data_IF_657929993332
#
_entry.id   IF_657929993332
#
_cell.length_a   1.000
_cell.length_b   1.000
_cell.length_c   1.000
_cell.angle_alpha   90.00
_cell.angle_beta   90.00
_cell.angle_gamma   90.00
#
_symmetry.space_group_name_H-M   'P 1'
#
loop_
_entity.id
_entity.type
_entity.pdbx_description
1 polymer ?
#
# COMPACT_ATOMS: atom_id res chain seq x y z
N UNK A 1 -59.94 24.42 59.39
CA UNK A 1 -59.30 25.11 58.20
C UNK A 1 -57.70 24.35 58.46
N UNK A 2 -57.61 23.91 59.55
CA UNK A 2 -55.84 23.78 59.54
C UNK A 2 -55.55 22.05 58.93
N UNK A 3 -56.73 20.95 58.81
CA UNK A 3 -56.58 20.17 58.42
C UNK A 3 -56.41 19.95 56.86
N UNK A 4 -57.68 20.83 56.65
CA UNK A 4 -57.40 20.79 54.71
C UNK A 4 -56.00 21.61 54.17
N UNK A 5 -55.44 22.10 55.18
CA UNK A 5 -54.32 23.16 54.57
C UNK A 5 -52.80 22.22 54.40
N UNK A 6 -52.98 21.16 55.81
CA UNK A 6 -52.48 19.69 55.97
C UNK A 6 -52.36 18.77 54.58
N UNK A 7 -53.64 18.83 54.66
CA UNK A 7 -53.82 17.66 53.90
C UNK A 7 -53.25 18.06 52.48
N UNK A 8 -53.52 19.41 51.75
CA UNK A 8 -52.78 19.71 50.62
C UNK A 8 -51.64 20.16 50.25
N UNK A 9 -50.73 20.49 51.42
CA UNK A 9 -49.27 20.29 51.87
C UNK A 9 -48.74 18.90 51.57
N UNK A 10 -49.21 17.97 52.23
CA UNK A 10 -48.81 16.32 52.16
C UNK A 10 -49.16 16.16 50.93
N UNK A 11 -50.54 16.35 49.74
CA UNK A 11 -50.64 16.00 48.61
C UNK A 11 -49.40 16.64 47.85
N UNK A 12 -49.05 17.61 47.94
CA UNK A 12 -47.97 18.45 46.96
C UNK A 12 -46.47 18.32 47.21
N UNK A 13 -46.60 17.65 48.62
CA UNK A 13 -44.91 17.10 49.00
C UNK A 13 -45.60 15.86 48.73
N UNK A 14 -46.17 14.38 48.31
CA UNK A 14 -46.15 13.51 47.47
C UNK A 14 -46.08 13.66 46.52
N UNK A 15 -46.09 14.42 45.41
CA UNK A 15 -46.27 15.09 44.35
C UNK A 15 -44.65 15.07 43.83
N UNK A 16 -44.41 16.24 44.58
CA UNK A 16 -42.85 16.38 44.14
C UNK A 16 -41.78 15.18 44.73
N UNK A 17 -42.46 14.18 45.43
CA UNK A 17 -41.78 13.00 46.13
C UNK A 17 -41.48 12.28 45.02
N UNK A 18 -42.71 12.01 43.80
CA UNK A 18 -43.08 11.28 43.51
C UNK A 18 -42.10 11.55 41.61
N UNK A 19 -41.94 12.87 41.81
CA UNK A 19 -41.79 13.62 40.41
C UNK A 19 -40.18 13.41 40.90
N UNK A 20 -39.95 13.79 41.68
CA UNK A 20 -38.32 13.70 42.08
C UNK A 20 -37.70 12.24 41.84
N UNK A 21 -38.87 10.97 42.04
CA UNK A 21 -38.20 9.54 42.39
C UNK A 21 -38.03 9.36 40.46
N UNK A 22 -38.99 9.54 39.61
CA UNK A 22 -39.23 9.98 38.33
C UNK A 22 -37.83 9.97 38.03
N UNK A 23 -37.59 11.82 37.96
CA UNK A 23 -36.28 12.05 37.66
C UNK A 23 -34.25 11.35 37.90
N UNK A 24 -34.69 10.80 39.31
CA UNK A 24 -33.70 10.04 39.54
C UNK A 24 -33.32 9.43 38.83
N UNK A 25 -34.69 8.05 38.40
CA UNK A 25 -34.39 7.12 37.89
C UNK A 25 -33.86 7.30 36.58
N UNK A 26 -34.90 8.29 35.97
CA UNK A 26 -33.91 9.25 34.71
C UNK A 26 -32.72 9.39 34.71
N UNK A 27 -32.27 9.50 35.65
CA UNK A 27 -30.79 10.52 35.78
C UNK A 27 -29.63 8.85 35.88
N UNK A 28 -30.14 7.85 36.67
CA UNK A 28 -29.63 6.33 37.12
C UNK A 28 -29.15 5.62 35.70
N UNK A 29 -30.47 6.02 34.72
CA UNK A 29 -30.39 5.34 33.53
C UNK A 29 -29.36 5.74 32.54
N UNK A 30 -29.27 6.94 32.45
CA UNK A 30 -28.74 8.03 31.34
C UNK A 30 -27.25 8.00 32.13
N UNK A 31 -26.99 8.10 33.38
CA UNK A 31 -25.69 7.78 33.65
C UNK A 31 -24.99 6.42 33.30
N UNK A 32 -25.71 5.39 33.65
CA UNK A 32 -25.62 4.01 33.25
C UNK A 32 -25.39 3.81 31.58
N UNK A 33 -26.08 4.61 30.71
CA UNK A 33 -26.50 4.53 29.15
C UNK A 33 -24.47 5.36 28.95
N UNK A 34 -24.25 6.13 29.90
CA UNK A 34 -23.26 7.39 29.63
C UNK A 34 -21.58 6.45 30.17
N UNK A 35 -21.98 5.35 31.00
CA UNK A 35 -20.62 4.93 31.35
C UNK A 35 -20.51 3.59 30.35
N UNK A 36 -21.49 3.12 29.84
CA UNK A 36 -21.42 2.29 28.73
C UNK A 36 -20.60 2.76 27.30
N UNK A 37 -21.09 3.99 27.17
CA UNK A 37 -20.46 4.60 25.69
C UNK A 37 -19.31 5.05 26.27
N UNK A 38 -18.52 5.48 27.07
CA UNK A 38 -17.35 5.31 27.76
C UNK A 38 -16.46 4.67 27.70
N UNK A 39 -16.93 3.16 28.11
CA UNK A 39 -16.80 1.86 28.29
C UNK A 39 -16.03 1.55 26.44
N UNK A 40 -17.52 1.85 25.95
CA UNK A 40 -16.98 1.08 24.43
C UNK A 40 -15.97 2.19 23.71
N UNK A 41 -15.96 3.54 24.15
CA UNK A 41 -15.37 4.51 23.56
C UNK A 41 -13.83 4.49 24.45
N UNK A 42 -13.98 3.94 25.06
CA UNK A 42 -12.10 3.74 25.61
C UNK A 42 -11.14 2.25 25.48
N UNK A 43 -12.17 1.37 24.75
CA UNK A 43 -11.65 0.18 23.84
C UNK A 43 -11.67 0.30 22.53
N UNK A 44 -11.90 1.71 21.96
CA UNK A 44 -11.64 2.33 20.67
C UNK A 44 -10.30 2.90 20.66
N UNK A 45 -10.24 3.60 21.45
CA UNK A 45 -9.07 4.51 21.87
C UNK A 45 -8.03 3.71 21.78
N UNK A 46 -8.04 2.33 23.15
CA UNK A 46 -6.78 1.56 22.94
C UNK A 46 -6.38 1.51 21.90
N UNK A 47 -7.66 0.49 21.19
CA UNK A 47 -7.10 0.04 20.11
C UNK A 47 -6.46 0.88 18.76
N UNK A 48 -6.84 2.54 19.06
CA UNK A 48 -6.05 3.00 17.92
C UNK A 48 -4.68 3.61 18.58
N UNK A 49 -4.46 3.56 19.94
CA UNK A 49 -3.25 4.03 20.37
C UNK A 49 -2.24 2.91 20.24
N UNK A 50 -2.70 1.35 20.48
CA UNK A 50 -2.21 0.23 20.11
C UNK A 50 -1.29 -0.22 18.35
N UNK A 51 -2.36 0.62 17.66
CA UNK A 51 -2.02 0.44 16.35
C UNK A 51 -1.07 2.02 15.65
N UNK A 52 -1.38 3.05 16.87
CA UNK A 52 -0.55 4.07 16.23
C UNK A 52 1.25 4.28 16.65
N UNK A 53 1.44 3.34 17.84
CA UNK A 53 2.66 3.11 18.15
C UNK A 53 3.29 1.71 17.21
N UNK A 54 2.77 0.82 16.69
CA UNK A 54 3.43 -0.03 15.89
C UNK A 54 4.27 0.40 14.95
N UNK A 55 5.65 -0.70 15.11
CA UNK A 55 6.91 -0.57 14.38
C UNK A 55 6.30 -1.44 13.47
N UNK A 56 6.12 -1.30 12.26
CA UNK A 56 5.70 -1.99 11.14
C UNK A 56 6.92 -1.80 10.31
N UNK A 57 8.08 -2.04 9.81
CA UNK A 57 9.05 -2.23 8.72
C UNK A 57 8.74 -3.23 8.34
N UNK A 58 7.35 -2.74 7.14
CA UNK A 58 7.59 -3.65 6.08
C UNK A 58 7.95 -2.60 5.02
N UNK A 59 8.67 -3.03 3.76
CA UNK A 59 8.88 -1.97 2.93
C UNK A 59 8.59 -3.75 1.07
N UNK A 60 8.86 -2.62 0.17
CA UNK A 60 8.29 -3.52 -1.04
C UNK A 60 9.85 -3.10 -1.73
N UNK A 61 10.23 -3.68 -2.43
CA UNK A 61 11.26 -3.79 -3.27
C UNK A 61 10.87 -4.63 -4.46
N UNK A 62 10.83 -4.10 -5.54
CA UNK A 62 10.54 -4.55 -6.93
C UNK A 62 11.72 -4.59 -8.33
N UNK A 63 12.62 -5.58 -8.72
CA UNK A 63 13.16 -5.86 -9.67
C UNK A 63 13.03 -6.87 -10.82
N UNK A 64 13.74 -6.98 -12.05
CA UNK A 64 13.44 -7.86 -12.45
C UNK A 64 13.93 -9.26 -12.28
N UNK A 65 13.59 -10.26 -12.08
CA UNK A 65 13.84 -11.92 -11.63
C UNK A 65 14.64 -12.20 -13.53
N UNK A 66 13.84 -12.05 -14.34
CA UNK A 66 14.28 -12.23 -15.80
C UNK A 66 13.35 -11.97 -16.81
N UNK A 67 13.88 -11.37 -17.87
CA UNK A 67 12.92 -10.36 -19.01
C UNK A 67 11.65 -11.19 -18.86
N UNK A 68 10.37 -10.13 -18.71
CA UNK A 68 8.81 -10.75 -18.43
C UNK A 68 8.52 -11.20 -17.05
N UNK A 69 9.19 -11.61 -16.29
CA UNK A 69 8.99 -11.57 -14.65
C UNK A 69 9.78 -10.79 -13.55
N UNK A 70 8.63 -9.82 -13.17
CA UNK A 70 8.89 -8.96 -11.98
C UNK A 70 8.68 -9.55 -10.41
N UNK A 71 9.94 -9.42 -9.80
CA UNK A 71 9.55 -10.07 -8.48
C UNK A 71 9.51 -8.39 -7.54
N UNK A 72 8.28 -8.94 -6.90
CA UNK A 72 8.23 -7.97 -5.86
C UNK A 72 8.89 -8.62 -4.54
N UNK A 73 9.85 -8.18 -3.76
CA UNK A 73 10.24 -8.31 -2.33
C UNK A 73 9.64 -7.99 -1.41
N UNK A 74 9.35 -8.58 -0.47
CA UNK A 74 8.98 -8.24 1.26
C UNK A 74 10.36 -7.77 1.78
N UNK A 75 10.33 -6.36 2.24
CA UNK A 75 11.62 -6.22 3.34
C UNK A 75 11.23 -5.80 4.54
N UNK A 76 11.99 -5.62 5.98
CA UNK A 76 11.51 -5.65 6.95
C UNK A 76 10.71 -6.61 7.79
N UNK A 77 11.03 -6.27 8.91
CA UNK A 77 11.22 -7.12 9.98
C UNK A 77 9.59 -8.12 10.27
N UNK A 78 8.53 -7.17 9.86
CA UNK A 78 7.08 -7.55 9.87
C UNK A 78 6.19 -8.54 8.74
N UNK A 79 5.42 -9.53 9.06
CA UNK A 79 4.75 -9.52 8.25
C UNK A 79 3.63 -9.17 7.64
N UNK A 80 3.29 -9.02 6.54
CA UNK A 80 2.28 -8.55 5.61
C UNK A 80 1.05 -9.28 5.78
N UNK A 81 0.06 -8.67 5.83
CA UNK A 81 -1.60 -9.58 5.84
C UNK A 81 -1.84 -8.83 4.99
N UNK A 82 -3.36 -9.98 4.43
CA UNK A 82 -4.20 -9.33 3.28
C UNK A 82 -3.63 -8.41 2.33
N UNK A 83 -2.24 -8.87 1.93
CA UNK A 83 -1.67 -8.79 0.37
C UNK A 83 -2.50 -8.40 -1.07
N UNK A 84 -3.20 -7.23 -1.08
CA UNK A 84 -3.08 -7.19 -3.05
C UNK A 84 -1.86 -6.43 -3.54
N UNK A 85 -0.86 -6.87 -4.56
CA UNK A 85 0.03 -5.97 -5.05
C UNK A 85 -0.43 -6.49 -6.80
N UNK A 86 -0.46 -5.14 -7.44
CA UNK A 86 -0.57 -4.78 -8.63
C UNK A 86 0.66 -3.97 -9.00
N UNK A 87 1.26 -4.95 -10.16
CA UNK A 87 2.43 -4.48 -10.69
C UNK A 87 1.61 -3.60 -12.30
N UNK A 88 2.25 -2.75 -12.70
CA UNK A 88 1.82 -2.21 -13.91
C UNK A 88 3.21 -1.72 -15.17
N UNK A 89 3.24 -2.79 -16.17
CA UNK A 89 4.58 -2.33 -16.94
C UNK A 89 3.97 -2.27 -18.36
N UNK A 90 4.30 -0.77 -18.89
CA UNK A 90 3.77 -0.36 -20.26
C UNK A 90 2.04 -0.24 -20.48
N UNK A 91 1.87 -0.09 -19.57
CA UNK A 91 -0.29 -0.16 -19.28
C UNK A 91 -1.08 -1.77 -19.18
N UNK A 92 0.43 -2.62 -19.22
CA UNK A 92 0.04 -4.04 -18.83
C UNK A 92 -0.19 -4.37 -17.41
N UNK A 93 -1.06 -4.76 -16.65
CA UNK A 93 -1.29 -4.63 -15.36
C UNK A 93 -1.72 -6.12 -15.37
N UNK A 94 -0.61 -6.85 -13.88
CA UNK A 94 -0.91 -8.20 -13.14
C UNK A 94 -1.43 -7.98 -11.38
N UNK A 95 -2.05 -8.24 -11.11
CA UNK A 95 -2.93 -8.19 -9.95
C UNK A 95 -1.92 -9.74 -9.16
N UNK A 96 -1.50 -9.57 -7.94
CA UNK A 96 -1.75 -11.16 -6.94
C UNK A 96 -2.23 -10.75 -5.87
N UNK A 97 -2.97 -11.23 -5.09
CA UNK A 97 -3.63 -11.45 -3.87
C UNK A 97 -2.92 -12.74 -3.27
N UNK A 98 -2.59 -12.50 -1.62
CA UNK A 98 -1.79 -12.97 -0.72
C UNK A 98 -2.29 -12.75 0.47
N UNK A 99 -2.67 -14.20 1.39
CA UNK A 99 -3.16 -13.87 2.61
C UNK A 99 -2.35 -13.59 3.60
N UNK A 100 -1.05 -14.09 2.97
CA UNK A 100 0.43 -13.52 3.93
C UNK A 100 1.32 -13.55 3.02
N UNK A 101 2.29 -12.33 3.45
CA UNK A 101 3.60 -12.94 2.65
C UNK A 101 4.72 -12.53 4.18
N UNK A 102 5.62 -13.43 4.29
CA UNK A 102 6.93 -13.39 5.54
C UNK A 102 8.16 -12.22 4.94
N UNK A 103 8.80 -11.65 5.64
CA UNK A 103 9.98 -11.12 4.92
C UNK A 103 10.99 -12.46 4.31
N UNK A 104 11.48 -11.51 3.01
CA UNK A 104 12.02 -12.07 2.15
C UNK A 104 11.10 -13.12 1.46
N UNK A 105 10.06 -12.90 1.52
CA UNK A 105 9.42 -13.74 0.37
C UNK A 105 8.90 -12.87 -1.21
N UNK A 106 8.86 -13.38 -2.16
CA UNK A 106 8.82 -12.83 -3.01
C UNK A 106 7.59 -12.86 -3.77
N UNK A 107 6.82 -12.26 -4.35
CA UNK A 107 5.42 -12.19 -5.39
C UNK A 107 5.95 -12.32 -7.34
N UNK A 108 5.90 -12.97 -7.51
CA UNK A 108 6.35 -13.25 -9.27
C UNK A 108 5.18 -13.16 -10.04
N UNK A 109 5.67 -11.63 -10.69
CA UNK A 109 4.32 -11.10 -11.88
C UNK A 109 4.85 -11.38 -13.25
N UNK A 110 4.02 -12.09 -13.90
CA UNK A 110 4.38 -12.43 -15.21
C UNK A 110 4.10 -11.21 -16.25
N UNK A 111 4.89 -10.91 -17.05
CA UNK A 111 4.59 -9.93 -17.95
C UNK A 111 5.28 -10.36 -19.33
N UNK A 112 4.58 -11.54 -20.48
CA UNK A 112 5.24 -11.62 -21.63
C UNK A 112 5.20 -11.04 -22.48
N UNK A 113 4.82 -10.10 -23.00
CA UNK A 113 4.62 -8.90 -23.27
C UNK A 113 5.84 -8.22 -23.30
N UNK A 114 6.52 -7.90 -22.14
CA UNK A 114 7.46 -7.00 -21.23
C UNK A 114 8.90 -8.28 -22.48
N UNK A 115 8.83 -9.63 -21.71
CA UNK A 115 9.95 -10.61 -22.71
C UNK A 115 9.51 -10.09 -24.33
N UNK A 116 9.12 -10.04 -24.49
CA UNK A 116 9.00 -9.55 -26.01
C UNK A 116 9.52 -8.63 -26.61
N UNK A 117 9.49 -7.38 -26.23
CA UNK A 117 10.26 -5.98 -26.29
C UNK A 117 11.38 -6.23 -25.59
N UNK A 118 11.69 -6.81 -25.05
CA UNK A 118 13.09 -6.76 -24.08
C UNK A 118 14.12 -7.77 -25.29
N UNK A 119 13.21 -8.78 -25.61
CA UNK A 119 14.13 -9.76 -26.41
C UNK A 119 14.41 -9.36 -28.27
N UNK A 120 13.46 -8.19 -29.10
CA UNK A 120 13.07 -7.04 -30.11
C UNK A 120 14.46 -6.15 -29.71
N UNK A 121 14.12 -5.44 -28.71
CA UNK A 121 15.44 -4.63 -28.20
C UNK A 121 16.54 -5.14 -28.61
N UNK A 122 17.08 -6.35 -27.81
CA UNK A 122 18.47 -7.02 -27.93
C UNK A 122 18.88 -7.19 -29.29
N UNK A 123 18.24 -7.76 -29.88
CA UNK A 123 18.19 -7.69 -31.00
C UNK A 123 18.48 -6.59 -32.50
N UNK A 124 17.97 -5.14 -32.05
CA UNK A 124 18.35 -4.44 -32.61
C UNK A 124 19.47 -4.16 -32.24
N UNK A 125 19.84 -4.28 -30.89
CA UNK A 125 21.47 -3.33 -30.17
C UNK A 125 22.08 -4.31 -31.00
N UNK A 126 22.11 -5.54 -31.04
CA UNK A 126 23.40 -6.44 -31.16
C UNK A 126 23.36 -5.85 -32.80
N UNK A 127 22.49 -6.09 -33.74
CA UNK A 127 22.52 -5.93 -35.26
C UNK A 127 23.32 -4.34 -34.90
N UNK A 128 22.61 -3.35 -34.53
CA UNK A 128 23.59 -1.83 -34.34
C UNK A 128 25.08 -2.11 -33.91
N UNK A 129 25.16 -2.98 -32.87
CA UNK A 129 26.94 -3.58 -32.74
C UNK A 129 27.45 -3.76 -33.40
N UNK A 130 27.10 -5.21 -33.98
CA UNK A 130 27.69 -5.70 -35.36
C UNK A 130 28.11 -4.65 -36.85
N UNK A 131 26.91 -3.59 -36.92
CA UNK A 131 26.94 -2.79 -37.75
C UNK A 131 27.73 -2.12 -37.62
N UNK A 132 27.72 -1.17 -36.64
CA UNK A 132 29.49 -0.61 -35.93
C UNK A 132 30.69 -1.31 -35.93
N UNK A 133 30.80 -2.27 -36.34
CA UNK A 133 32.04 -3.14 -35.94
C UNK A 133 32.46 -3.90 -37.27
N UNK A 134 31.66 -3.14 -38.38
CA UNK A 134 31.77 -3.54 -39.92
C UNK A 134 33.11 -3.05 -40.39
N UNK A 135 34.27 -2.98 -40.94
CA UNK A 135 35.17 -2.26 -41.46
C UNK A 135 34.55 -1.50 -42.55
N UNK A 136 34.47 -0.30 -42.43
CA UNK A 136 34.20 0.59 -43.62
C UNK A 136 35.63 0.76 -43.74
N UNK A 137 35.77 0.79 -45.08
CA UNK A 137 37.07 0.23 -45.97
C UNK A 137 37.83 2.00 -46.40
N UNK A 138 37.83 2.59 -45.42
CA UNK A 138 38.10 3.78 -45.56
C UNK A 138 39.91 3.42 -44.79
N UNK A 139 41.08 3.99 -45.64
CA UNK A 139 42.48 3.54 -45.44
C UNK A 139 42.87 4.66 -43.92
N UNK A 140 42.15 5.14 -43.02
CA UNK A 140 42.74 5.86 -42.37
C UNK A 140 41.01 6.00 -41.59
N UNK A 141 40.99 5.68 -39.94
CA UNK A 141 39.44 5.49 -39.44
C UNK A 141 39.70 7.14 -38.96
N UNK A 142 38.09 7.93 -39.35
CA UNK A 142 38.06 8.82 -38.86
C UNK A 142 37.74 8.77 -37.65
N UNK A 143 37.81 10.35 -36.95
CA UNK A 143 38.17 10.33 -35.36
C UNK A 143 36.83 10.05 -34.60
N UNK A 144 35.85 10.13 -35.39
CA UNK A 144 34.30 9.30 -35.24
C UNK A 144 34.09 8.02 -34.98
N UNK A 145 34.76 7.70 -35.65
CA UNK A 145 34.53 5.32 -35.18
C UNK A 145 35.53 5.50 -33.99
N UNK A 146 35.65 6.25 -33.45
CA UNK A 146 36.01 6.05 -32.17
C UNK A 146 35.45 5.97 -31.11
N UNK A 147 33.87 7.07 -31.64
CA UNK A 147 33.08 7.55 -30.43
C UNK A 147 31.76 6.99 -30.75
N UNK A 148 31.49 6.71 -31.62
CA UNK A 148 30.13 5.95 -32.65
C UNK A 148 29.66 4.47 -31.85
N UNK A 149 30.02 4.84 -30.23
CA UNK A 149 29.36 3.78 -29.73
C UNK A 149 27.79 3.94 -29.87
N UNK A 150 26.52 2.97 -30.14
CA UNK A 150 25.49 3.10 -30.25
C UNK A 150 24.95 3.69 -29.04
N UNK A 151 23.90 4.64 -28.91
CA UNK A 151 23.43 5.20 -28.11
C UNK A 151 22.21 4.48 -27.54
N UNK A 152 22.03 4.18 -26.25
CA UNK A 152 21.22 3.24 -25.91
C UNK A 152 19.85 3.90 -25.71
N UNK A 153 19.81 5.24 -25.66
CA UNK A 153 18.72 6.50 -25.26
C UNK A 153 18.21 6.50 -26.69
N UNK A 154 19.03 6.84 -27.75
CA UNK A 154 18.33 6.94 -28.98
C UNK A 154 17.67 5.73 -29.38
N UNK A 155 18.21 4.34 -29.09
CA UNK A 155 17.07 3.21 -28.88
C UNK A 155 16.51 2.38 -28.20
N UNK A 156 15.83 3.05 -27.71
CA UNK A 156 14.68 3.30 -26.92
C UNK A 156 14.71 1.83 -25.19
N UNK A 157 15.85 1.68 -24.81
CA UNK A 157 16.14 0.74 -23.95
C UNK A 157 15.54 1.29 -22.42
N UNK A 158 15.31 2.69 -22.37
CA UNK A 158 14.59 2.77 -21.22
C UNK A 158 13.55 3.77 -21.76
N UNK A 159 12.42 3.69 -22.32
CA UNK A 159 11.25 3.93 -22.45
C UNK A 159 10.29 3.13 -21.65
N UNK A 160 10.62 2.42 -20.68
CA UNK A 160 9.45 1.68 -19.99
C UNK A 160 9.15 2.30 -18.66
N UNK A 161 7.26 2.15 -18.28
CA UNK A 161 6.76 2.46 -17.22
C UNK A 161 6.61 1.54 -16.27
N UNK A 162 7.09 1.26 -14.87
CA UNK A 162 6.86 0.66 -14.29
C UNK A 162 5.99 1.10 -13.03
N UNK A 163 4.79 0.62 -12.82
CA UNK A 163 4.48 1.40 -11.46
C UNK A 163 4.04 0.03 -10.86
N UNK A 164 4.34 0.05 -9.05
CA UNK A 164 4.12 -0.87 -8.39
C UNK A 164 3.49 -0.44 -7.22
N UNK A 165 2.15 -1.09 -6.92
CA UNK A 165 0.97 -0.50 -5.91
C UNK A 165 1.08 -2.08 -5.17
N UNK A 166 0.76 -2.19 -3.55
CA UNK A 166 0.42 -3.04 -2.90
C UNK A 166 -0.29 -2.65 -1.59
N UNK A 167 -1.12 -2.96 -1.44
CA UNK A 167 -1.88 -2.72 0.26
C UNK A 167 -1.80 -3.70 0.80
N UNK A 168 -1.67 -3.49 1.93
CA UNK A 168 -1.65 -4.67 3.03
C UNK A 168 -2.22 -4.14 4.29
N UNK A 169 -2.52 -5.38 5.17
CA UNK A 169 -2.87 -5.47 6.61
C UNK A 169 -1.94 -5.49 7.23
N UNK A 170 -1.23 -4.92 8.56
CA UNK A 170 -0.38 -5.27 9.96
C UNK A 170 -1.04 -6.51 10.57
N UNK A 171 -0.48 -6.88 11.79
CA UNK A 171 -0.83 -7.79 12.41
C UNK A 171 -2.21 -7.27 13.43
N UNK A 172 -1.87 -6.38 13.29
CA UNK A 172 -3.12 -5.48 14.37
C UNK A 172 -4.16 -4.74 13.49
N UNK A 173 -4.38 -5.03 12.35
CA UNK A 173 -5.05 -4.68 10.98
C UNK A 173 -5.35 -3.37 10.80
N UNK A 174 -3.54 -2.66 10.70
CA UNK A 174 -3.76 -1.23 9.95
C UNK A 174 -3.56 -1.17 8.61
N UNK A 175 -4.29 -0.50 7.98
CA UNK A 175 -4.06 -0.72 6.45
C UNK A 175 -2.71 0.07 6.30
N UNK A 176 -1.70 -0.24 5.09
CA UNK A 176 -0.71 0.21 4.82
C UNK A 176 -0.85 0.17 3.18
N UNK A 177 0.19 0.96 2.92
CA UNK A 177 0.33 1.17 0.86
C UNK A 177 1.36 1.86 0.66
N UNK A 178 2.24 0.71 -0.14
CA UNK A 178 3.16 1.42 -0.89
C UNK A 178 3.12 1.52 -2.35
N UNK A 179 3.58 2.65 -3.22
CA UNK A 179 3.01 3.02 -4.62
C UNK A 179 4.80 3.29 -4.92
N UNK A 180 5.47 2.83 -6.25
CA UNK A 180 6.63 3.59 -6.82
C UNK A 180 6.38 3.27 -7.60
N UNK A 181 6.62 4.39 -8.24
CA UNK A 181 6.95 4.63 -10.46
C UNK A 181 7.84 4.45 -10.71
N UNK A 182 8.47 3.85 -11.38
CA UNK A 182 9.61 3.99 -12.49
C UNK A 182 9.63 4.60 -13.60
N UNK A 183 10.19 5.56 -13.89
CA UNK A 183 10.12 6.40 -15.47
C UNK A 183 11.92 5.67 -15.73
N UNK A 184 11.73 5.21 -17.34
CA UNK A 184 12.98 4.86 -17.97
C UNK A 184 13.22 3.86 -17.84
N UNK A 185 12.92 2.87 -17.15
CA UNK A 185 13.00 1.55 -16.32
C UNK A 185 14.15 0.60 -17.35
N UNK A 186 15.06 -0.31 -17.24
CA UNK A 186 14.80 -1.55 -18.27
C UNK A 186 13.72 -2.35 -17.82
N UNK A 187 13.85 -3.36 -18.95
CA UNK A 187 12.80 -4.48 -19.24
C UNK A 187 13.77 -5.97 -18.77
N UNK A 188 14.74 -5.84 -18.59
CA UNK A 188 15.57 -7.02 -17.62
C UNK A 188 16.07 -6.40 -16.59
N UNK A 189 17.04 -7.57 -15.72
CA UNK A 189 17.54 -7.56 -14.49
C UNK A 189 18.63 -6.29 -14.56
N UNK A 190 19.03 -6.18 -13.94
CA UNK A 190 20.31 -5.18 -13.38
C UNK A 190 21.80 -6.05 -13.47
#
# INVERSE_FOLDING_TARGET
MYAQLAHRHASRANELAQAANVQSSASTRLAEQANQLAEEANVYARRGEARDIERDDVRWEGDWVEPGRYGLVQQGEATAHDVVAVVSVDGSEVSIRSPRVVNGETLIFEFPAAAAAYSAERASWDEAVAEAARPRGTAWPPLSAFVAQPDPLRMGFHDHRISERVDWATAQGAHKVHESEQKFASLGPH
#
